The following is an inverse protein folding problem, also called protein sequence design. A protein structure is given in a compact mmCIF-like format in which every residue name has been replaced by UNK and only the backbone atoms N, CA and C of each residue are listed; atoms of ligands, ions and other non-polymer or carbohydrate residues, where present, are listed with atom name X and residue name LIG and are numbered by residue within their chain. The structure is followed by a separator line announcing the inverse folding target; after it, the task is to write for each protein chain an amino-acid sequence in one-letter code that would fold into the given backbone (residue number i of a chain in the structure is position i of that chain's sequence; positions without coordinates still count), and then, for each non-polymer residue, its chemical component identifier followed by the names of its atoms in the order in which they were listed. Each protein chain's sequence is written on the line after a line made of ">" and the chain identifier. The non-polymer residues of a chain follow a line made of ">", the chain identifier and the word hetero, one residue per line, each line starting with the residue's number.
data_IF_257039187137
#
_entry.id   IF_257039187137
#
_cell.length_a   1.000
_cell.length_b   1.000
_cell.length_c   1.000
_cell.angle_alpha   90.00
_cell.angle_beta   90.00
_cell.angle_gamma   90.00
#
_symmetry.space_group_name_H-M   'P 1'
#
loop_
_entity.id
_entity.type
_entity.pdbx_description
1 polymer ?
#
# COMPACT_ATOMS: atom_id res chain seq x y z
N UNK A 1 16.47 -2.73 -9.53
CA UNK A 1 16.87 -2.92 -11.03
C UNK A 1 15.77 -2.02 -11.95
N UNK A 2 16.34 -1.02 -12.48
CA UNK A 2 15.15 -0.35 -13.24
C UNK A 2 14.62 -1.64 -14.32
N UNK A 3 14.90 -2.34 -14.40
CA UNK A 3 13.79 -3.22 -15.17
C UNK A 3 12.91 -3.67 -14.34
N UNK A 4 13.03 -4.15 -13.29
CA UNK A 4 11.95 -4.83 -12.65
C UNK A 4 11.15 -3.44 -12.12
N UNK A 5 11.11 -1.83 -12.16
CA UNK A 5 10.36 -1.42 -11.58
C UNK A 5 9.05 -1.29 -12.82
N UNK A 6 9.48 -1.07 -13.92
CA UNK A 6 9.10 -0.99 -15.39
C UNK A 6 7.88 -2.77 -15.23
N UNK A 7 8.57 -3.84 -15.40
CA UNK A 7 7.34 -4.68 -15.10
C UNK A 7 6.67 -4.52 -14.05
N UNK A 8 7.08 -4.05 -12.61
CA UNK A 8 6.35 -3.77 -11.35
C UNK A 8 4.80 -2.98 -12.28
N UNK A 9 5.18 -1.44 -12.76
CA UNK A 9 4.22 -0.52 -12.98
C UNK A 9 3.44 -0.89 -14.23
N UNK A 10 3.80 -2.21 -15.26
CA UNK A 10 2.83 -2.60 -15.92
C UNK A 10 2.33 -4.03 -14.71
N UNK A 11 2.46 -4.39 -13.43
CA UNK A 11 2.16 -5.46 -13.05
C UNK A 11 0.95 -5.04 -12.54
N UNK A 12 0.55 -3.18 -11.89
CA UNK A 12 0.30 -2.34 -10.66
C UNK A 12 -0.96 -1.78 -11.93
N UNK A 13 -0.95 -2.01 -13.09
CA UNK A 13 -1.45 -1.05 -14.47
C UNK A 13 -2.44 -2.52 -14.23
N UNK A 14 -1.99 -3.69 -14.38
CA UNK A 14 -3.03 -4.64 -14.87
C UNK A 14 -3.71 -5.23 -13.46
N UNK A 15 -3.34 -4.88 -12.45
CA UNK A 15 -4.06 -5.28 -11.40
C UNK A 15 -5.32 -4.20 -11.38
N UNK A 16 -4.81 -2.76 -11.25
CA UNK A 16 -5.83 -1.56 -11.37
C UNK A 16 -7.03 -2.24 -12.01
N UNK A 17 -6.85 -2.45 -13.38
CA UNK A 17 -7.86 -2.67 -14.50
C UNK A 17 -8.83 -4.08 -14.14
N UNK A 18 -7.76 -5.04 -13.28
CA UNK A 18 -9.15 -6.46 -12.90
C UNK A 18 -9.73 -5.72 -11.56
N UNK A 19 -9.31 -4.99 -10.55
CA UNK A 19 -10.19 -4.41 -9.55
C UNK A 19 -11.37 -3.50 -10.44
N UNK A 20 -11.28 -2.94 -11.28
CA UNK A 20 -12.38 -2.04 -11.80
C UNK A 20 -13.08 -2.88 -12.77
N UNK A 21 -12.66 -3.98 -13.27
CA UNK A 21 -13.39 -4.96 -13.44
C UNK A 21 -14.42 -6.09 -12.45
N UNK A 22 -14.02 -5.84 -11.69
CA UNK A 22 -14.53 -6.62 -10.34
C UNK A 22 -15.53 -5.69 -9.42
N UNK A 23 -15.17 -4.75 -9.44
CA UNK A 23 -15.88 -3.56 -9.07
C UNK A 23 -17.50 -3.34 -10.21
N UNK A 24 -17.10 -3.31 -11.27
CA UNK A 24 -18.15 -3.33 -12.24
C UNK A 24 -18.80 -4.36 -11.97
N UNK A 25 -18.89 -5.45 -11.45
CA UNK A 25 -19.38 -6.56 -11.74
C UNK A 25 -20.31 -6.57 -10.22
N UNK A 26 -19.91 -5.81 -9.41
CA UNK A 26 -20.62 -4.95 -8.05
C UNK A 26 -21.61 -4.17 -8.53
N UNK A 27 -21.71 -3.93 -9.54
CA UNK A 27 -23.10 -2.49 -9.64
C UNK A 27 -24.32 -3.30 -9.87
N UNK A 28 -25.44 -2.73 -9.27
CA UNK A 28 -26.63 -2.92 -9.01
C UNK A 28 -26.84 -4.46 -8.14
N UNK A 29 -25.70 -4.93 -7.40
CA UNK A 29 -25.70 -5.83 -6.14
C UNK A 29 -27.09 -5.32 -5.49
N UNK A 30 -27.55 -5.91 -4.89
CA UNK A 30 -28.70 -6.28 -3.66
C UNK A 30 -28.11 -6.07 -1.95
N UNK A 31 -28.43 -5.82 -1.04
CA UNK A 31 -27.70 -6.10 0.47
C UNK A 31 -28.43 -7.81 0.53
N UNK A 32 -26.87 -7.70 0.52
CA UNK A 32 -27.06 -9.71 1.31
C UNK A 32 -27.35 -10.27 -0.17
N UNK A 33 -26.74 -9.82 -1.16
CA UNK A 33 -26.78 -10.24 -2.47
C UNK A 33 -25.84 -11.51 -2.44
N UNK A 34 -26.14 -12.49 -3.47
CA UNK A 34 -25.44 -13.77 -3.79
C UNK A 34 -23.87 -13.57 -4.01
N UNK A 35 -23.64 -12.23 -5.04
CA UNK A 35 -22.49 -11.76 -5.31
C UNK A 35 -21.21 -11.17 -4.02
N UNK A 36 -22.13 -10.35 -3.85
CA UNK A 36 -21.31 -9.37 -2.26
C UNK A 36 -21.17 -10.56 -1.44
N UNK A 37 -21.74 -11.75 -1.38
CA UNK A 37 -21.09 -12.71 -0.48
C UNK A 37 -20.48 -13.77 -1.09
N UNK A 38 -20.20 -13.73 -2.25
CA UNK A 38 -18.92 -14.29 -2.99
C UNK A 38 -17.76 -13.92 -2.66
N UNK A 39 -17.44 -12.48 -2.80
CA UNK A 39 -16.50 -11.53 -3.03
C UNK A 39 -15.92 -11.77 -1.45
N UNK A 40 -16.87 -11.80 -0.59
CA UNK A 40 -16.22 -11.72 0.60
C UNK A 40 -15.73 -13.44 0.73
N UNK A 41 -16.47 -13.91 0.93
CA UNK A 41 -15.84 -15.80 1.10
C UNK A 41 -14.48 -15.82 0.09
N UNK A 42 -14.15 -15.13 -1.13
CA UNK A 42 -13.16 -15.28 -1.90
C UNK A 42 -12.27 -14.30 -0.96
N UNK A 43 -12.48 -13.27 -0.57
CA UNK A 43 -11.34 -12.45 0.15
C UNK A 43 -10.74 -13.10 1.59
N UNK A 44 -11.50 -13.81 2.37
CA UNK A 44 -11.49 -15.08 3.34
C UNK A 44 -10.52 -15.95 2.69
N UNK A 45 -10.71 -16.23 1.92
CA UNK A 45 -9.94 -17.62 1.70
C UNK A 45 -8.66 -17.31 1.15
N UNK A 46 -8.18 -15.78 0.86
CA UNK A 46 -6.97 -14.97 0.49
C UNK A 46 -6.52 -14.45 1.28
N UNK A 47 -6.91 -14.55 2.47
CA UNK A 47 -6.99 -13.47 3.54
C UNK A 47 -5.14 -12.80 3.82
N UNK A 48 -4.60 -13.83 3.47
CA UNK A 48 -2.94 -13.98 4.01
C UNK A 48 -2.25 -13.32 2.71
N UNK A 49 -2.65 -13.49 1.36
CA UNK A 49 -2.32 -12.48 0.22
C UNK A 49 -2.69 -11.26 0.38
N UNK A 50 -4.07 -10.88 0.51
CA UNK A 50 -4.95 -9.66 1.00
C UNK A 50 -3.80 -8.56 2.18
N UNK A 51 -3.72 -9.70 2.86
CA UNK A 51 -3.19 -8.70 4.40
C UNK A 51 -1.22 -8.79 3.17
N UNK A 52 -0.66 -9.16 2.84
CA UNK A 52 0.66 -8.95 2.41
C UNK A 52 0.59 -7.46 1.10
N UNK A 53 -0.60 -7.54 0.56
CA UNK A 53 -0.44 -6.48 -0.46
C UNK A 53 -1.03 -5.20 -0.08
N UNK A 54 -1.94 -5.46 1.46
CA UNK A 54 -2.44 -4.12 2.22
C UNK A 54 -1.37 -3.57 2.81
N UNK A 55 -0.43 -4.27 3.42
CA UNK A 55 0.71 -3.98 4.20
C UNK A 55 2.13 -3.23 2.89
N UNK A 56 1.68 -3.62 1.88
CA UNK A 56 2.64 -3.33 0.48
C UNK A 56 2.44 -2.13 0.43
N UNK A 57 0.98 -1.46 -0.08
CA UNK A 57 0.47 -0.25 -0.24
C UNK A 57 0.59 0.76 0.74
N UNK A 58 0.44 0.40 2.26
CA UNK A 58 0.36 0.97 3.55
C UNK A 58 1.36 1.64 3.82
N UNK A 59 2.62 0.97 3.46
CA UNK A 59 4.25 1.68 3.46
C UNK A 59 4.12 2.59 2.28
N UNK A 60 3.75 2.83 1.37
CA UNK A 60 3.69 3.70 0.41
C UNK A 60 2.99 4.79 0.77
N UNK A 61 1.88 4.86 1.40
CA UNK A 61 0.71 5.54 1.68
C UNK A 61 1.33 6.50 3.36
N UNK A 62 1.80 5.72 3.47
CA UNK A 62 2.75 6.11 5.00
C UNK A 62 4.28 6.96 4.69
N UNK A 63 4.79 6.57 3.63
CA UNK A 63 6.09 7.35 2.92
C UNK A 63 5.56 8.76 2.60
N UNK A 64 4.39 8.80 2.18
CA UNK A 64 3.95 9.93 1.14
C UNK A 64 3.35 11.03 2.69
N UNK A 65 3.53 10.77 3.75
CA UNK A 65 3.45 11.53 5.18
C UNK A 65 4.37 12.00 5.20
N UNK A 66 6.17 11.25 5.25
CA UNK A 66 7.21 11.75 5.76
C UNK A 66 7.66 12.65 4.60
N UNK A 67 7.38 12.38 3.61
CA UNK A 67 7.54 13.62 2.42
C UNK A 67 7.27 14.68 2.59
N UNK A 68 6.42 15.12 3.71
CA UNK A 68 6.26 16.76 3.90
C UNK A 68 6.72 17.28 4.75
N UNK A 69 7.36 18.30 4.28
CA UNK A 69 8.64 19.34 4.32
C UNK A 69 8.55 19.67 6.26
N UNK A 70 7.28 18.82 6.58
CA UNK A 70 7.70 19.42 8.20
C UNK A 70 8.43 18.55 9.04
N UNK A 71 8.19 17.14 8.57
CA UNK A 71 8.10 15.95 8.83
C UNK A 71 9.70 15.48 8.62
N UNK A 72 10.31 15.95 7.26
CA UNK A 72 11.35 15.82 6.68
C UNK A 72 12.10 16.34 7.29
N UNK A 73 12.05 17.88 7.56
CA UNK A 73 13.02 18.48 8.46
C UNK A 73 13.07 18.02 9.99
N UNK A 74 12.19 17.43 10.46
CA UNK A 74 12.05 16.05 12.21
C UNK A 74 13.39 14.88 11.54
N UNK A 75 13.05 14.63 10.67
CA UNK A 75 14.03 13.14 10.39
C UNK A 75 15.25 13.29 9.84
N UNK A 76 15.44 14.87 9.12
CA UNK A 76 17.10 15.18 8.65
C UNK A 76 17.31 16.25 10.47
N UNK A 77 18.43 14.93 10.72
CA UNK A 77 18.67 15.63 11.60
C UNK A 77 19.67 16.00 11.53
N UNK A 78 20.70 15.79 10.89
CA UNK A 78 21.81 16.41 10.44
C UNK A 78 21.76 17.94 9.56
N UNK A 79 20.13 17.78 9.07
CA UNK A 79 20.35 19.36 7.86
C UNK A 79 20.82 18.81 6.55
N UNK A 80 21.27 17.62 6.52
CA UNK A 80 21.92 17.92 4.67
C UNK A 80 21.26 17.38 3.69
N UNK A 81 19.61 17.91 3.89
CA UNK A 81 18.86 17.92 2.73
C UNK A 81 18.44 16.36 2.29
N UNK A 82 18.94 15.36 3.00
CA UNK A 82 19.07 14.16 2.16
C UNK A 82 18.71 13.11 3.87
N UNK A 83 17.34 12.37 4.03
CA UNK A 83 17.19 11.61 4.77
C UNK A 83 17.91 10.41 4.94
N UNK A 84 18.96 9.57 5.63
CA UNK A 84 19.97 8.79 5.13
C UNK A 84 19.01 7.58 5.65
N UNK A 85 19.26 6.14 5.01
CA UNK A 85 18.83 4.94 5.64
C UNK A 85 19.03 4.94 7.26
N UNK A 86 19.87 5.13 8.16
CA UNK A 86 19.64 5.61 9.25
C UNK A 86 18.25 6.43 9.92
N UNK A 87 18.07 7.39 9.55
CA UNK A 87 16.92 8.49 9.83
C UNK A 87 15.69 7.97 9.57
N UNK A 88 15.35 7.14 8.19
CA UNK A 88 14.46 6.51 7.37
C UNK A 88 14.03 5.64 8.44
N UNK A 89 15.05 4.59 9.11
CA UNK A 89 14.57 3.58 10.02
C UNK A 89 14.14 4.23 11.39
N UNK A 90 14.91 5.22 11.68
CA UNK A 90 14.44 5.63 12.96
C UNK A 90 12.55 6.91 13.13
N UNK A 91 12.41 7.31 11.74
CA UNK A 91 11.70 7.85 11.68
C UNK A 91 10.58 6.85 11.59
N UNK A 92 10.47 5.75 10.70
CA UNK A 92 9.58 4.07 10.63
C UNK A 92 9.15 3.86 11.94
N UNK A 93 9.81 3.60 13.09
CA UNK A 93 10.21 2.97 14.63
C UNK A 93 9.06 4.13 15.35
N UNK A 94 9.68 5.33 14.44
CA UNK A 94 9.28 6.22 15.99
C UNK A 94 7.30 6.61 15.64
N UNK A 95 6.89 6.44 14.30
CA UNK A 95 5.84 6.17 13.99
C UNK A 95 5.21 5.18 14.39
N UNK A 96 6.11 3.92 14.81
CA UNK A 96 5.49 2.70 14.95
C UNK A 96 4.74 2.39 14.11
N UNK A 97 5.32 2.37 12.64
CA UNK A 97 4.82 1.83 11.57
C UNK A 97 5.34 0.53 11.18
N UNK A 98 5.85 0.10 12.21
CA UNK A 98 6.49 -2.04 12.03
C UNK A 98 6.25 -2.31 13.66
N UNK A 99 5.46 -2.87 13.25
CA UNK A 99 5.80 -3.85 14.54
C UNK A 99 6.71 -5.11 14.64
N UNK A 100 7.52 -5.24 15.38
CA UNK A 100 8.46 -6.49 14.81
C UNK A 100 8.06 -7.50 14.45
#
# INVERSE_FOLDING_TARGET
>A
DPLQIELLRELMKLQKDMIIMLLSMLEGNVLNGPIGKQMVDTLIESQANVELLLQFFDIFLKMKGLTTSEAFQEFDTNKDGFISPKEFRRAMEAQKMYTR
#
